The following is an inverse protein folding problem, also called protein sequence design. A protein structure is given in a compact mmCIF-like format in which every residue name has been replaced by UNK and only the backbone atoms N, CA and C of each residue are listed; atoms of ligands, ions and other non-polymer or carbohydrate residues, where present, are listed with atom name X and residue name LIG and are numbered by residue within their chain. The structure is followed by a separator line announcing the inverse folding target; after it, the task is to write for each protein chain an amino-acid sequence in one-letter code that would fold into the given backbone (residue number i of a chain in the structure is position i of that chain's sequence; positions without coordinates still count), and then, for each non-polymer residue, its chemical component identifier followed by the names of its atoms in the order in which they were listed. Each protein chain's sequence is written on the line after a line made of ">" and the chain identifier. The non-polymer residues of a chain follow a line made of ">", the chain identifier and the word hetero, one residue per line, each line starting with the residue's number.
data_IF_956883521368
#
_entry.id   IF_956883521368
#
_cell.length_a   1.000
_cell.length_b   1.000
_cell.length_c   1.000
_cell.angle_alpha   90.00
_cell.angle_beta   90.00
_cell.angle_gamma   90.00
#
_symmetry.space_group_name_H-M   'P 1'
#
loop_
_entity.id
_entity.type
_entity.pdbx_description
1 polymer ?
#
# COMPACT_ATOMS: atom_id res chain seq x y z
N UNK A 1 1.50 -12.85 -49.47
CA UNK A 1 2.07 -11.76 -48.65
C UNK A 1 1.33 -10.92 -48.36
N UNK A 2 0.98 -10.60 -47.28
CA UNK A 2 0.87 -9.10 -46.72
C UNK A 2 -0.81 -8.88 -46.92
N UNK A 3 -1.92 -8.60 -46.04
CA UNK A 3 -1.64 -7.69 -45.09
C UNK A 3 -2.65 -8.03 -44.31
N UNK A 4 -2.97 -7.99 -42.56
CA UNK A 4 -4.38 -7.42 -41.81
C UNK A 4 -5.16 -6.35 -41.94
N UNK A 5 -6.34 -6.48 -41.61
CA UNK A 5 -7.89 -5.70 -41.44
C UNK A 5 -7.22 -4.41 -40.93
N UNK A 6 -7.79 -3.42 -41.31
CA UNK A 6 -8.45 -2.57 -40.38
C UNK A 6 -9.39 -1.63 -41.03
N UNK A 7 -10.23 -1.57 -40.04
CA UNK A 7 -11.28 -0.78 -39.59
C UNK A 7 -12.88 -1.37 -38.77
N UNK A 8 -11.96 -1.31 -37.37
CA UNK A 8 -13.55 -1.46 -36.26
C UNK A 8 -13.60 0.27 -36.55
N UNK A 9 -15.03 0.60 -37.17
CA UNK A 9 -16.43 1.47 -36.58
C UNK A 9 -17.36 1.70 -37.64
N UNK A 10 -17.82 1.37 -37.83
CA UNK A 10 -19.27 1.93 -38.32
C UNK A 10 -20.40 1.90 -36.72
N UNK A 11 -20.37 3.28 -36.58
CA UNK A 11 -21.73 3.78 -35.85
C UNK A 11 -23.14 4.04 -36.62
N UNK A 12 -23.80 3.60 -36.79
CA UNK A 12 -25.21 3.37 -37.21
C UNK A 12 -26.04 2.98 -36.62
N UNK A 13 -27.23 3.91 -36.40
CA UNK A 13 -28.84 3.46 -36.09
C UNK A 13 -28.93 3.12 -34.38
N UNK A 14 -29.85 4.31 -34.02
CA UNK A 14 -31.33 4.60 -33.74
C UNK A 14 -32.19 4.12 -33.24
N UNK A 15 -32.66 4.55 -31.97
CA UNK A 15 -34.24 4.76 -31.44
C UNK A 15 -34.87 3.36 -31.41
N UNK A 16 -35.36 3.14 -30.26
CA UNK A 16 -36.43 3.03 -29.53
C UNK A 16 -36.32 1.78 -28.71
N UNK A 17 -36.59 2.23 -27.30
CA UNK A 17 -37.29 1.35 -26.35
C UNK A 17 -36.38 2.19 -24.63
N UNK A 18 -37.45 3.07 -24.21
CA UNK A 18 -36.73 3.14 -23.08
C UNK A 18 -36.95 1.83 -21.95
N UNK A 19 -35.72 1.34 -21.62
CA UNK A 19 -35.46 0.61 -20.61
C UNK A 19 -34.24 0.23 -20.04
N UNK A 20 -34.25 1.37 -19.10
CA UNK A 20 -32.74 1.67 -18.00
C UNK A 20 -32.92 0.38 -17.36
N UNK A 21 -31.90 -0.53 -18.24
CA UNK A 21 -31.36 -1.87 -17.51
C UNK A 21 -30.45 -1.00 -15.97
N UNK A 22 -30.71 -2.44 -14.86
CA UNK A 22 -30.01 -1.99 -13.95
C UNK A 22 -28.65 -2.30 -14.09
N UNK A 23 -27.04 -2.35 -13.71
CA UNK A 23 -26.01 -2.70 -14.07
C UNK A 23 -25.52 -2.20 -15.62
N UNK A 24 -25.32 -0.38 -15.23
CA UNK A 24 -24.32 -0.39 -16.08
C UNK A 24 -22.79 0.27 -15.13
N UNK A 25 -22.96 -0.59 -13.83
CA UNK A 25 -21.53 -0.64 -12.75
C UNK A 25 -20.37 -1.60 -12.81
N UNK A 26 -20.09 -2.32 -14.12
CA UNK A 26 -19.50 -3.49 -14.58
C UNK A 26 -17.96 -2.87 -14.57
N UNK A 27 -17.65 -1.33 -14.85
CA UNK A 27 -16.21 -1.22 -14.63
C UNK A 27 -15.63 -1.35 -13.36
N UNK A 28 -15.06 -2.53 -13.15
CA UNK A 28 -14.40 -2.52 -12.05
C UNK A 28 -12.99 -2.09 -11.99
N UNK A 29 -13.03 -0.50 -12.43
CA UNK A 29 -11.61 -0.17 -12.13
C UNK A 29 -10.48 -0.42 -11.09
N UNK A 30 -9.53 -0.91 -11.43
CA UNK A 30 -8.88 -0.77 -10.19
C UNK A 30 -8.11 0.44 -9.63
N UNK A 31 -9.11 0.31 -9.34
CA UNK A 31 -8.77 2.31 -7.94
C UNK A 31 -7.50 1.43 -6.92
N UNK A 32 -6.11 2.00 -7.53
CA UNK A 32 -4.87 2.01 -6.86
C UNK A 32 -4.91 3.05 -5.78
N UNK A 33 -5.15 2.62 -4.42
CA UNK A 33 -5.29 3.36 -3.03
C UNK A 33 -3.92 3.94 -2.99
N UNK A 34 -3.62 5.39 -3.15
CA UNK A 34 -2.33 5.63 -2.69
C UNK A 34 -2.42 5.74 -1.05
N UNK A 35 -0.81 6.16 -1.28
CA UNK A 35 -1.06 6.66 0.42
C UNK A 35 -1.43 7.91 0.81
N UNK A 36 -1.99 8.02 1.69
CA UNK A 36 -2.34 8.88 2.47
C UNK A 36 -1.33 10.19 2.69
N UNK A 37 -2.08 11.51 2.45
CA UNK A 37 -1.20 12.43 3.22
C UNK A 37 -1.23 12.55 4.77
N UNK A 38 -0.23 13.44 5.26
CA UNK A 38 -0.47 13.98 6.46
C UNK A 38 -1.62 14.69 7.61
N UNK A 39 -2.19 15.60 6.12
CA UNK A 39 -3.63 16.31 6.41
C UNK A 39 -4.99 15.17 6.69
N UNK A 40 -4.88 14.26 5.52
CA UNK A 40 -5.78 13.00 5.27
C UNK A 40 -5.70 12.00 6.65
N UNK A 41 -4.44 11.77 7.12
CA UNK A 41 -4.46 10.87 8.10
C UNK A 41 -4.91 11.91 9.45
N UNK A 42 -4.73 12.73 9.43
CA UNK A 42 -5.38 14.14 10.37
C UNK A 42 -6.87 14.07 10.66
N UNK A 43 -7.42 14.01 9.27
CA UNK A 43 -9.05 14.12 8.81
C UNK A 43 -9.35 13.21 9.27
N UNK A 44 -8.94 11.63 9.00
CA UNK A 44 -9.04 10.54 9.66
C UNK A 44 -9.75 10.23 10.52
N UNK A 45 -7.78 11.21 12.01
CA UNK A 45 -8.08 10.50 13.14
C UNK A 45 -9.30 11.59 13.63
N UNK A 46 -9.58 12.66 13.23
CA UNK A 46 -10.61 13.33 13.60
C UNK A 46 -12.28 12.06 13.56
N UNK A 47 -12.19 11.62 12.29
CA UNK A 47 -13.51 10.90 12.44
C UNK A 47 -13.48 9.71 13.47
N UNK A 48 -12.34 9.42 13.56
CA UNK A 48 -12.60 8.88 14.65
C UNK A 48 -12.76 8.90 16.15
N UNK A 49 -12.96 10.62 16.46
CA UNK A 49 -13.01 11.31 17.47
C UNK A 49 -11.67 11.19 18.32
N UNK A 50 -10.60 10.96 17.39
CA UNK A 50 -9.29 11.23 18.44
C UNK A 50 -8.22 12.92 17.91
N UNK A 51 -8.72 13.86 19.01
CA UNK A 51 -7.79 14.81 18.98
C UNK A 51 -6.53 14.86 19.06
N UNK A 52 -6.16 14.59 17.89
CA UNK A 52 -4.53 14.88 17.57
C UNK A 52 -4.08 15.93 17.06
N UNK A 53 -2.95 16.41 18.04
CA UNK A 53 -2.20 17.07 17.26
C UNK A 53 -1.27 16.81 15.57
N UNK A 54 -0.92 17.43 15.27
CA UNK A 54 0.00 17.48 13.71
C UNK A 54 1.50 16.90 14.11
N UNK A 55 1.65 16.87 15.28
CA UNK A 55 3.15 16.19 15.42
C UNK A 55 2.73 15.07 15.89
N UNK A 56 2.08 14.24 16.22
CA UNK A 56 1.19 12.86 16.46
C UNK A 56 0.88 12.35 15.07
N UNK A 57 0.59 13.12 14.73
CA UNK A 57 0.05 12.49 13.12
C UNK A 57 1.30 12.00 12.01
N UNK A 58 2.33 13.42 12.40
CA UNK A 58 3.35 13.36 11.08
C UNK A 58 4.16 11.96 11.38
N UNK A 59 4.62 11.91 13.36
CA UNK A 59 5.17 10.61 14.00
C UNK A 59 4.50 9.12 12.98
N UNK A 60 3.17 8.99 13.57
CA UNK A 60 2.40 7.92 12.97
C UNK A 60 2.55 7.58 11.28
N UNK A 61 2.42 8.74 10.71
CA UNK A 61 2.75 9.08 9.35
C UNK A 61 4.40 8.52 8.52
N UNK A 62 5.23 8.98 9.43
CA UNK A 62 6.08 8.61 9.03
C UNK A 62 7.01 6.98 9.61
N UNK A 63 6.01 6.71 10.45
CA UNK A 63 6.32 5.27 10.94
C UNK A 63 5.87 4.46 9.63
N UNK A 64 4.35 4.39 9.24
CA UNK A 64 3.50 3.62 8.19
C UNK A 64 3.53 4.06 7.22
N UNK A 65 3.85 5.15 6.59
CA UNK A 65 3.87 5.44 4.99
C UNK A 65 2.34 6.08 4.32
N UNK A 66 1.58 6.56 5.10
CA UNK A 66 0.31 6.59 5.24
C UNK A 66 -0.90 5.87 4.53
N UNK A 67 -0.02 4.60 4.56
CA UNK A 67 -0.34 3.53 4.13
C UNK A 67 -2.15 3.27 4.23
N UNK A 68 -3.11 2.85 3.92
CA UNK A 68 -4.70 3.54 4.09
C UNK A 68 -5.19 2.65 5.37
N UNK A 69 -4.55 1.02 5.06
CA UNK A 69 -4.84 -0.28 5.95
C UNK A 69 -3.64 0.04 7.25
N UNK A 70 -2.98 0.30 7.19
CA UNK A 70 -1.87 0.70 8.16
C UNK A 70 -2.44 1.59 9.14
N UNK A 71 -2.73 2.39 8.91
CA UNK A 71 -3.40 4.14 9.11
C UNK A 71 -4.71 3.60 10.06
N UNK A 72 -5.47 2.92 9.32
CA UNK A 72 -7.16 2.83 9.82
C UNK A 72 -6.64 1.98 10.74
N UNK A 73 -6.06 0.19 11.19
CA UNK A 73 -5.40 0.03 11.72
C UNK A 73 -5.18 0.18 13.41
N UNK A 74 -3.78 1.58 13.33
CA UNK A 74 -3.64 2.40 14.01
C UNK A 74 -4.88 2.62 14.63
N UNK A 75 -5.44 3.50 14.28
CA UNK A 75 -6.26 4.68 14.53
C UNK A 75 -7.41 3.86 15.07
N UNK A 76 -7.63 2.80 14.68
CA UNK A 76 -8.97 1.90 15.54
C UNK A 76 -8.58 1.61 17.26
N UNK A 77 -7.19 1.02 16.81
CA UNK A 77 -6.67 0.29 18.25
C UNK A 77 -6.47 1.75 19.35
N UNK A 78 -5.95 2.81 18.54
CA UNK A 78 -5.62 3.92 19.20
C UNK A 78 -7.43 4.23 19.91
N UNK A 79 -8.35 4.81 19.10
CA UNK A 79 -9.65 5.01 19.51
C UNK A 79 -10.29 4.06 20.88
N UNK A 80 -9.74 2.49 20.52
CA UNK A 80 -10.62 1.37 21.64
C UNK A 80 -10.06 2.01 23.11
N UNK A 81 -8.44 2.72 23.35
CA UNK A 81 -7.85 3.06 24.18
C UNK A 81 -7.12 2.11 25.04
N UNK A 82 -6.34 0.92 24.02
CA UNK A 82 -6.27 -0.73 24.26
C UNK A 82 -4.68 -0.06 24.28
N UNK A 83 -4.02 0.97 23.26
CA UNK A 83 -3.23 1.18 23.07
C UNK A 83 -2.63 2.60 22.91
N UNK A 84 -1.79 2.98 23.89
CA UNK A 84 -1.13 4.86 23.47
C UNK A 84 -0.57 4.86 21.62
N UNK A 85 -0.09 5.89 21.77
CA UNK A 85 0.74 6.13 20.05
C UNK A 85 2.26 5.44 20.66
N UNK A 86 2.88 5.73 21.81
CA UNK A 86 4.26 5.51 22.22
C UNK A 86 4.56 3.98 22.10
N UNK A 87 3.62 3.20 23.40
CA UNK A 87 3.50 1.88 22.98
C UNK A 87 2.97 1.45 21.82
N UNK A 88 2.38 2.17 20.60
CA UNK A 88 2.40 1.13 19.20
C UNK A 88 3.89 1.61 18.38
N UNK A 89 4.25 2.57 18.48
CA UNK A 89 5.35 2.90 17.68
C UNK A 89 6.74 2.34 18.41
N UNK A 90 6.64 1.81 19.77
CA UNK A 90 7.45 0.92 20.08
C UNK A 90 7.40 -0.75 20.15
N UNK A 91 6.03 -1.14 19.87
CA UNK A 91 6.08 -2.14 19.30
C UNK A 91 5.64 -3.06 17.68
N UNK A 92 5.97 -1.68 16.87
CA UNK A 92 5.90 -1.62 15.17
C UNK A 92 6.75 -3.03 14.72
N UNK A 93 8.37 -2.88 15.33
CA UNK A 93 8.94 -3.33 14.45
C UNK A 93 9.05 -4.58 14.94
N UNK A 94 7.85 -5.56 15.98
CA UNK A 94 7.73 -6.82 16.51
C UNK A 94 6.76 -7.54 15.73
N UNK A 95 7.15 -8.49 16.32
CA UNK A 95 5.73 -9.46 15.41
C UNK A 95 4.81 -10.11 16.59
N UNK A 96 4.84 -8.90 17.69
CA UNK A 96 3.91 -9.23 18.83
C UNK A 96 2.96 -7.58 18.39
N UNK A 97 3.46 -6.92 17.71
CA UNK A 97 2.18 -5.48 17.77
C UNK A 97 1.22 -5.66 16.51
N UNK A 98 0.69 -4.70 16.83
CA UNK A 98 -1.20 -4.72 16.14
C UNK A 98 -0.91 -5.27 14.26
N UNK A 99 0.86 -4.91 13.71
CA UNK A 99 1.04 -5.03 12.19
C UNK A 99 1.45 -6.54 11.93
N UNK A 100 1.26 -7.33 12.91
CA UNK A 100 2.25 -8.43 13.20
C UNK A 100 1.31 -9.22 11.94
N UNK A 101 0.32 -9.68 11.62
CA UNK A 101 -0.87 -10.98 10.51
C UNK A 101 0.38 -10.39 9.17
N UNK A 102 0.07 -8.86 8.71
CA UNK A 102 0.38 -8.56 7.80
C UNK A 102 1.80 -8.49 7.28
N UNK A 103 2.51 -8.35 8.21
CA UNK A 103 3.93 -8.81 8.33
C UNK A 103 4.71 -9.81 8.36
N UNK A 104 3.73 -11.06 8.34
CA UNK A 104 3.83 -12.65 8.63
C UNK A 104 3.63 -12.75 7.52
N UNK A 105 2.45 -12.16 6.79
CA UNK A 105 1.26 -12.83 5.78
C UNK A 105 2.48 -12.29 4.46
N UNK A 106 3.22 -10.69 4.63
CA UNK A 106 4.33 -10.45 3.59
C UNK A 106 5.79 -11.86 3.64
N UNK A 107 6.04 -12.03 4.65
CA UNK A 107 6.79 -12.45 5.02
C UNK A 107 6.90 -13.91 4.60
N UNK A 108 5.92 -14.91 4.95
CA UNK A 108 5.41 -16.10 4.03
C UNK A 108 5.59 -15.48 2.64
N UNK A 109 5.02 -14.98 1.84
CA UNK A 109 5.45 -14.48 0.18
C UNK A 109 6.58 -14.66 0.36
N UNK A 110 7.77 -13.75 0.61
CA UNK A 110 8.84 -13.40 0.10
C UNK A 110 9.79 -14.73 0.95
N UNK A 111 9.53 -15.54 1.41
CA UNK A 111 10.31 -17.06 1.75
C UNK A 111 9.86 -17.90 0.73
N UNK A 112 8.66 -17.78 0.20
CA UNK A 112 8.37 -18.33 -1.34
C UNK A 112 8.95 -17.95 -2.63
N UNK A 113 9.40 -16.93 -3.20
CA UNK A 113 10.23 -15.71 -3.61
C UNK A 113 11.20 -15.30 -3.66
N UNK A 114 12.66 -16.07 -3.20
CA UNK A 114 13.57 -15.76 -2.44
C UNK A 114 14.66 -14.40 -3.61
N UNK A 115 13.96 -14.26 -4.95
CA UNK A 115 14.31 -13.52 -5.62
C UNK A 115 13.80 -12.09 -5.29
N UNK A 116 12.85 -11.86 -4.72
CA UNK A 116 11.65 -11.12 -4.58
C UNK A 116 12.13 -10.22 -2.79
N UNK A 117 12.69 -11.29 -2.16
CA UNK A 117 13.63 -10.86 -0.54
C UNK A 117 14.70 -10.26 -1.18
N UNK A 118 15.33 -10.93 -1.94
CA UNK A 118 16.95 -10.43 -2.12
C UNK A 118 16.75 -8.86 -3.15
N UNK A 119 15.74 -8.72 -3.69
CA UNK A 119 14.92 -7.66 -4.42
C UNK A 119 14.71 -6.52 -3.25
N UNK A 120 14.11 -6.86 -2.21
CA UNK A 120 13.71 -5.76 -1.14
C UNK A 120 14.94 -5.22 -0.11
N UNK A 121 15.52 -6.73 -0.14
CA UNK A 121 17.04 -6.39 1.06
C UNK A 121 17.59 -5.34 0.05
N UNK A 122 17.97 -5.32 -0.91
CA UNK A 122 19.42 -4.40 -1.88
C UNK A 122 18.63 -3.10 -1.37
N UNK A 123 17.22 -2.82 -1.70
CA UNK A 123 16.49 -1.31 -1.42
C UNK A 123 16.73 -1.37 0.10
N UNK A 124 16.15 -1.70 1.16
CA UNK A 124 16.58 -1.67 2.31
C UNK A 124 18.08 -1.17 2.94
N UNK A 125 18.95 -1.91 2.09
CA UNK A 125 20.64 -1.55 2.12
C UNK A 125 21.15 -0.38 1.38
N UNK A 126 20.61 -0.18 0.66
CA UNK A 126 21.01 1.36 -0.08
C UNK A 126 20.50 2.26 0.01
N UNK A 127 18.99 2.25 0.26
CA UNK A 127 17.83 3.28 0.37
C UNK A 127 17.22 3.58 -0.78
N UNK A 128 17.74 3.18 -1.84
CA UNK A 128 17.35 3.23 -3.18
C UNK A 128 17.76 2.16 -3.86
N UNK A 129 16.83 1.43 -4.89
CA UNK A 129 18.16 0.64 -5.96
C UNK A 129 17.07 0.54 -6.96
N UNK A 130 18.23 0.80 -8.41
CA UNK A 130 17.15 -0.02 -10.37
C UNK A 130 16.76 -1.41 -8.93
N UNK A 131 15.71 -2.15 -9.51
CA UNK A 131 14.92 -3.77 -9.88
C UNK A 131 14.48 -4.21 -10.95
N UNK A 132 14.90 -5.53 -11.24
CA UNK A 132 14.46 -6.14 -12.23
C UNK A 132 12.77 -5.23 -12.56
N UNK A 133 12.19 -5.09 -13.66
CA UNK A 133 10.85 -4.58 -13.40
C UNK A 133 10.00 -5.19 -12.94
N UNK A 134 9.71 -6.23 -13.41
CA UNK A 134 8.61 -7.84 -12.74
C UNK A 134 8.90 -7.44 -11.53
N UNK A 135 10.07 -7.55 -10.86
CA UNK A 135 10.32 -7.64 -9.28
C UNK A 135 10.16 -6.05 -8.71
N UNK A 136 10.54 -5.22 -9.59
CA UNK A 136 9.63 -3.92 -8.99
C UNK A 136 8.05 -4.00 -8.80
N UNK A 137 7.78 -4.26 -10.25
CA UNK A 137 6.27 -3.90 -10.09
C UNK A 137 5.50 -5.33 -9.11
N UNK A 138 6.11 -5.99 -8.60
CA UNK A 138 4.94 -7.50 -7.80
C UNK A 138 5.27 -6.23 -6.39
N UNK A 139 6.95 -6.24 -6.28
CA UNK A 139 6.80 -5.61 -4.68
C UNK A 139 5.86 -4.47 -4.92
N UNK A 140 5.95 -3.43 -5.33
CA UNK A 140 5.08 -2.12 -5.58
C UNK A 140 3.41 -2.83 -5.28
N UNK A 141 3.46 -3.59 -5.83
CA UNK A 141 1.55 -4.31 -6.24
C UNK A 141 1.56 -5.11 -4.09
N UNK A 142 2.40 -5.13 -4.15
CA UNK A 142 2.63 -5.46 -2.11
C UNK A 142 2.65 -4.54 -1.66
N UNK A 143 2.81 -3.43 -2.31
CA UNK A 143 2.91 -2.14 -0.91
C UNK A 143 3.99 -1.91 -0.26
N UNK A 144 5.19 -3.08 -0.67
CA UNK A 144 6.52 -2.49 0.20
C UNK A 144 7.44 -1.51 -0.22
N UNK A 145 7.45 -1.49 -1.23
CA UNK A 145 8.28 -0.42 -1.68
C UNK A 145 6.84 0.59 -2.93
N UNK A 146 8.07 1.70 -2.97
CA UNK A 146 7.34 2.77 -3.99
C UNK A 146 8.26 2.88 -5.15
N UNK A 147 7.78 2.91 -6.26
CA UNK A 147 8.47 3.56 -7.25
C UNK A 147 8.40 4.72 -7.96
N UNK A 148 9.31 5.36 -8.03
CA UNK A 148 10.14 6.92 -8.63
C UNK A 148 10.45 6.48 -10.19
N UNK A 149 9.99 6.48 -10.76
CA UNK A 149 10.64 6.45 -12.39
C UNK A 149 11.75 4.86 -12.27
N UNK A 150 12.68 4.99 -12.50
CA UNK A 150 13.25 3.55 -11.64
C UNK A 150 13.83 2.94 -10.70
N UNK A 151 13.92 3.87 -9.84
CA UNK A 151 14.18 3.68 -8.48
C UNK A 151 12.78 3.20 -7.85
N UNK A 152 13.06 2.02 -7.41
CA UNK A 152 12.93 1.76 -5.92
C UNK A 152 12.92 1.74 -4.52
N UNK A 153 12.01 2.42 -3.61
CA UNK A 153 12.38 2.82 -2.41
C UNK A 153 11.34 1.88 -1.41
N UNK A 154 12.00 2.11 -0.06
CA UNK A 154 10.43 1.40 0.74
C UNK A 154 9.53 2.51 0.92
N UNK A 155 8.33 1.67 1.12
CA UNK A 155 7.26 2.79 1.25
C UNK A 155 6.90 3.14 3.01
N UNK A 156 7.54 2.08 3.55
CA UNK A 156 7.64 2.41 4.88
C UNK A 156 8.55 2.02 6.21
N UNK A 157 8.66 2.83 6.64
CA UNK A 157 10.02 2.67 7.91
C UNK A 157 9.32 1.60 8.67
N UNK A 158 8.55 1.07 8.73
CA UNK A 158 8.01 -0.01 9.98
C UNK A 158 7.87 -1.48 8.47
N UNK A 159 8.47 -1.18 7.66
CA UNK A 159 9.04 -2.20 6.55
C UNK A 159 10.57 -2.29 7.05
N UNK A 160 10.79 -1.30 6.54
CA UNK A 160 12.43 -1.31 6.82
C UNK A 160 12.77 -1.47 7.72
N UNK A 161 12.12 -1.56 8.63
CA UNK A 161 12.66 -2.15 10.49
C UNK A 161 12.40 -3.59 10.17
N UNK A 162 11.06 -4.01 10.05
CA UNK A 162 10.93 -5.60 10.51
C UNK A 162 11.98 -6.04 9.45
N UNK A 163 11.89 -6.14 8.06
CA UNK A 163 12.46 -6.70 7.40
C UNK A 163 14.04 -7.00 7.59
N UNK A 164 14.72 -5.70 7.88
CA UNK A 164 16.35 -5.61 8.57
C UNK A 164 16.93 -6.78 9.83
N UNK A 165 15.87 -6.75 10.69
CA UNK A 165 16.26 -7.75 11.62
C UNK A 165 15.26 -8.79 11.41
N UNK A 166 14.85 -9.31 10.44
CA UNK A 166 14.60 -11.04 10.23
C UNK A 166 15.81 -11.75 9.43
N UNK A 167 16.98 -10.96 9.40
CA UNK A 167 18.17 -11.79 9.20
C UNK A 167 18.54 -12.91 9.71
N UNK A 168 17.87 -13.51 11.03
CA UNK A 168 18.31 -14.60 11.71
C UNK A 168 17.64 -15.98 11.43
#
# INVERSE_FOLDING_TARGET
>A
MATTPTRCCPCYGSLYSTQLTPIALQCRFPIRLTAFTVEQVQALARSYGLSWSVAKTSKLTAMVGGHPYLVQLALYHLQSGTLTLDELLSTVPTQAGIYSSDLRHHWQILQTYPELLTALQSVIKLGSAQLDPLLAYKLESMGLIDLQGNQASISCELYRQYFSQVQS
#
